data_IF_271982068606
#
_entry.id   IF_271982068606
#
_cell.length_a   1.000
_cell.length_b   1.000
_cell.length_c   1.000
_cell.angle_alpha   90.00
_cell.angle_beta   90.00
_cell.angle_gamma   90.00
#
_symmetry.space_group_name_H-M   'P 1'
#
loop_
_entity.id
_entity.type
_entity.pdbx_description
1 polymer ?
#
# COMPACT_ATOMS: atom_id res chain seq x y z
N UNK A 1 -3.67 -23.20 -4.88
CA UNK A 1 -4.30 -23.50 -3.75
C UNK A 1 -5.07 -24.26 -3.72
N UNK A 2 -6.13 -24.32 -4.73
CA UNK A 2 -7.30 -25.47 -4.61
C UNK A 2 -7.10 -27.04 -4.53
N UNK A 3 -5.58 -27.40 -5.01
CA UNK A 3 -4.78 -28.50 -4.33
C UNK A 3 -3.78 -29.01 -3.35
N UNK A 4 -4.59 -27.91 -2.24
CA UNK A 4 -3.34 -27.82 -0.82
C UNK A 4 -4.74 -27.53 0.46
N UNK A 5 -5.76 -26.64 0.02
CA UNK A 5 -7.10 -26.31 1.12
C UNK A 5 -7.57 -27.36 0.93
N UNK A 6 -8.18 -28.27 2.30
CA UNK A 6 -9.23 -29.25 1.99
C UNK A 6 -10.79 -29.31 1.35
N UNK A 7 -11.25 -29.86 0.82
CA UNK A 7 -12.36 -29.92 0.01
C UNK A 7 -13.51 -28.76 0.78
N UNK A 8 -13.26 -28.89 1.66
CA UNK A 8 -14.58 -28.18 2.63
C UNK A 8 -13.75 -27.12 2.62
N UNK A 9 -12.81 -26.41 2.38
CA UNK A 9 -12.42 -25.37 2.50
C UNK A 9 -12.10 -24.72 1.32
N UNK A 10 -12.50 -25.14 0.15
CA UNK A 10 -12.59 -25.01 -1.74
C UNK A 10 -13.62 -23.93 -2.05
N UNK A 11 -14.35 -23.44 -0.87
CA UNK A 11 -15.52 -22.76 -1.44
C UNK A 11 -14.95 -21.25 -1.98
N UNK A 12 -14.76 -20.14 -1.74
CA UNK A 12 -14.38 -19.46 -1.91
C UNK A 12 -12.84 -19.16 -1.79
N UNK A 13 -11.96 -19.72 -2.16
CA UNK A 13 -10.61 -19.17 -2.24
C UNK A 13 -10.03 -18.31 -2.47
N UNK A 14 -9.22 -17.47 -1.68
CA UNK A 14 -8.79 -15.90 -1.14
C UNK A 14 -7.90 -15.72 -2.97
N UNK A 15 -8.50 -14.88 -4.03
CA UNK A 15 -7.99 -14.98 -4.81
C UNK A 15 -7.31 -13.82 -5.62
N UNK A 16 -7.46 -12.76 -4.42
CA UNK A 16 -6.27 -11.49 -4.62
C UNK A 16 -5.44 -10.86 -3.18
N UNK A 17 -4.62 -10.76 -3.41
CA UNK A 17 -4.09 -10.01 -2.00
C UNK A 17 -3.27 -8.53 -2.91
N UNK A 18 -3.12 -7.89 -1.99
CA UNK A 18 -2.36 -6.43 -2.80
C UNK A 18 -0.86 -6.42 -2.19
N UNK A 19 -0.02 -6.36 -3.13
CA UNK A 19 1.51 -6.06 -3.29
C UNK A 19 1.84 -4.11 -2.95
N UNK A 20 2.79 -4.02 -2.27
CA UNK A 20 2.86 -3.23 -1.54
C UNK A 20 4.79 -3.40 -1.53
N UNK A 21 5.52 -2.87 -2.34
CA UNK A 21 6.97 -2.68 -2.50
C UNK A 21 7.14 -4.27 -2.40
N UNK A 22 7.96 -5.36 -1.09
CA UNK A 22 8.21 -6.65 -1.06
C UNK A 22 7.31 -7.07 0.19
N UNK A 23 5.70 -6.33 0.59
CA UNK A 23 5.25 -6.74 1.30
C UNK A 23 3.69 -6.75 0.56
N UNK A 24 3.49 -8.70 1.22
CA UNK A 24 2.07 -8.95 0.52
C UNK A 24 1.19 -8.93 0.95
N UNK A 25 -0.22 -8.09 1.23
CA UNK A 25 -1.13 -8.02 2.44
C UNK A 25 -2.13 -8.89 2.09
N UNK A 26 -2.76 -9.52 2.83
CA UNK A 26 -4.27 -10.37 2.81
C UNK A 26 -4.80 -9.92 3.37
N UNK A 27 -6.01 -10.29 3.21
CA UNK A 27 -7.81 -10.16 3.81
C UNK A 27 -8.25 -11.13 4.14
N UNK A 28 -7.92 -12.43 5.45
CA UNK A 28 -8.12 -13.72 4.96
C UNK A 28 -9.61 -13.82 5.98
N UNK A 29 -10.37 -14.24 5.54
CA UNK A 29 -11.30 -15.00 6.24
C UNK A 29 -11.46 -15.67 7.55
N UNK A 30 -12.12 -15.93 8.74
CA UNK A 30 -12.06 -16.77 9.65
C UNK A 30 -11.21 -18.17 9.09
N UNK A 31 -12.28 -18.87 8.05
CA UNK A 31 -12.24 -19.88 7.78
C UNK A 31 -10.75 -20.54 6.79
N UNK A 32 -10.26 -19.19 6.39
CA UNK A 32 -8.75 -19.20 6.30
C UNK A 32 -7.98 -19.32 7.29
N UNK A 33 -7.89 -19.03 8.71
CA UNK A 33 -6.98 -18.19 8.98
C UNK A 33 -6.20 -19.12 9.97
N UNK A 34 -6.65 -20.61 9.71
CA UNK A 34 -6.28 -22.12 10.40
C UNK A 34 -4.99 -22.41 8.57
N UNK A 35 -5.30 -21.92 7.98
CA UNK A 35 -4.13 -21.78 6.56
C UNK A 35 -3.25 -20.73 6.46
N UNK A 36 -3.49 -20.15 7.27
CA UNK A 36 -2.78 -18.83 6.82
C UNK A 36 -1.28 -18.85 6.25
N UNK A 37 -0.32 -19.93 7.30
CA UNK A 37 0.37 -20.12 7.20
C UNK A 37 1.30 -20.40 5.70
N UNK A 38 0.67 -21.54 5.35
CA UNK A 38 0.35 -22.60 3.71
C UNK A 38 0.47 -21.61 2.62
N UNK A 39 -0.94 -20.68 3.26
CA UNK A 39 -1.24 -19.96 1.92
C UNK A 39 0.30 -18.86 2.14
N UNK A 40 0.63 -18.32 3.03
CA UNK A 40 1.87 -17.19 2.93
C UNK A 40 2.87 -17.70 1.88
N UNK A 41 3.59 -19.40 2.52
CA UNK A 41 4.41 -20.24 1.38
C UNK A 41 4.16 -20.19 0.20
N UNK A 42 2.84 -20.50 -0.11
CA UNK A 42 2.40 -20.53 -1.53
C UNK A 42 2.66 -19.04 -2.17
N UNK A 43 2.84 -18.34 -1.86
CA UNK A 43 2.45 -16.58 -2.42
C UNK A 43 3.95 -16.57 -2.29
N UNK A 44 4.62 -16.69 -1.45
CA UNK A 44 6.48 -16.29 -1.62
C UNK A 44 6.58 -17.36 -2.10
N UNK A 45 6.40 -18.53 -3.10
CA UNK A 45 6.88 -19.19 -3.37
C UNK A 45 6.75 -19.38 -5.25
N UNK A 46 5.76 -18.16 -5.54
CA UNK A 46 5.01 -17.98 -6.62
C UNK A 46 5.42 -16.39 -7.21
N UNK A 47 6.19 -16.11 -5.97
CA UNK A 47 6.47 -14.48 -6.09
C UNK A 47 7.60 -14.29 -5.47
N UNK A 48 8.73 -14.00 -6.08
CA UNK A 48 10.22 -14.00 -5.31
C UNK A 48 10.47 -12.47 -5.11
N UNK A 49 9.67 -11.70 -5.21
CA UNK A 49 9.80 -10.26 -5.15
C UNK A 49 9.67 -10.41 -3.37
N UNK A 50 8.50 -10.62 -3.45
CA UNK A 50 7.80 -11.03 -1.81
C UNK A 50 8.53 -11.18 -0.56
N UNK A 51 8.92 -10.59 0.33
CA UNK A 51 9.91 -11.30 1.39
C UNK A 51 8.83 -11.02 2.90
N UNK A 52 8.04 -10.41 2.85
CA UNK A 52 7.15 -10.26 3.96
C UNK A 52 5.44 -10.78 3.38
N UNK A 53 4.65 -11.46 4.55
CA UNK A 53 3.39 -11.82 4.23
C UNK A 53 2.49 -11.48 5.75
N UNK A 54 1.44 -10.19 5.03
CA UNK A 54 1.12 -10.05 6.31
C UNK A 54 -0.79 -10.30 6.43
N UNK A 55 -1.03 -10.42 7.21
CA UNK A 55 -2.43 -10.73 7.47
C UNK A 55 -3.10 -9.28 8.32
N UNK A 56 -4.06 -8.71 7.53
CA UNK A 56 -5.01 -7.34 8.56
C UNK A 56 -5.77 -8.10 9.56
N UNK A 57 -5.79 -7.29 10.66
CA UNK A 57 -6.69 -8.29 11.65
C UNK A 57 -7.97 -6.83 11.81
N UNK A 58 -7.74 -5.72 11.58
CA UNK A 58 -8.61 -4.65 11.85
C UNK A 58 -8.71 -3.98 10.60
N UNK A 59 -10.13 -3.28 10.38
CA UNK A 59 -10.21 -2.56 9.28
C UNK A 59 -9.70 -0.90 9.44
N UNK A 60 -9.00 -0.47 8.36
CA UNK A 60 -8.80 0.80 8.22
C UNK A 60 -9.28 1.30 9.36
N UNK A 61 -8.77 2.44 9.94
CA UNK A 61 -9.54 3.39 10.47
C UNK A 61 -10.38 3.03 11.68
N UNK A 62 -10.48 1.87 12.17
CA UNK A 62 -11.17 1.31 13.30
C UNK A 62 -11.01 1.60 14.42
N UNK A 63 -9.51 2.08 14.96
CA UNK A 63 -8.88 2.39 16.03
C UNK A 63 -7.67 3.14 15.71
N UNK A 64 -7.83 4.33 14.75
CA UNK A 64 -6.36 4.75 14.57
C UNK A 64 -7.18 6.18 13.76
N UNK A 65 -6.87 7.58 13.67
CA UNK A 65 -7.41 8.73 13.66
C UNK A 65 -6.64 8.80 11.97
N UNK A 66 -5.33 8.42 11.92
CA UNK A 66 -4.41 7.92 10.42
C UNK A 66 -5.09 7.32 9.63
N UNK A 67 -5.94 6.31 9.88
CA UNK A 67 -6.04 5.92 8.92
C UNK A 67 -5.00 4.25 8.51
N UNK A 68 -4.68 3.98 9.99
CA UNK A 68 -3.75 2.94 9.23
C UNK A 68 -4.32 1.71 10.18
N UNK A 69 -3.83 0.09 9.92
CA UNK A 69 -4.42 -0.74 10.35
C UNK A 69 -3.75 -1.46 10.98
N UNK A 70 -4.67 -2.69 11.89
CA UNK A 70 -3.61 -3.64 12.29
C UNK A 70 -3.28 -4.95 11.38
N UNK A 71 -1.91 -5.52 12.22
CA UNK A 71 -1.76 -6.69 10.76
C UNK A 71 -0.86 -7.76 11.78
N UNK A 72 -0.88 -8.92 11.74
CA UNK A 72 0.36 -9.48 11.98
C UNK A 72 0.73 -10.45 10.71
N UNK A 73 2.15 -10.79 10.92
CA UNK A 73 3.26 -10.82 10.39
C UNK A 73 2.67 -12.85 10.17
N UNK A 74 2.62 -13.26 9.39
CA UNK A 74 2.72 -14.42 8.32
C UNK A 74 3.45 -15.19 8.02
N UNK A 75 4.36 -14.64 7.65
CA UNK A 75 5.81 -14.57 6.52
C UNK A 75 7.38 -14.16 6.86
N UNK A 76 8.05 -14.07 7.12
CA UNK A 76 9.27 -13.33 6.68
C UNK A 76 9.40 -12.54 7.63
N UNK A 77 10.43 -11.17 7.95
CA UNK A 77 10.58 -10.66 8.78
C UNK A 77 9.65 -9.54 9.11
N UNK A 78 9.21 -8.84 10.04
CA UNK A 78 8.52 -7.59 10.68
C UNK A 78 9.34 -6.53 9.78
N UNK A 79 9.36 -6.66 8.70
CA UNK A 79 9.92 -5.56 7.97
C UNK A 79 8.61 -4.60 7.17
N UNK A 80 8.47 -3.88 7.65
CA UNK A 80 7.23 -2.91 6.80
C UNK A 80 8.14 -0.95 5.91
N UNK A 81 9.04 -1.61 5.60
CA UNK A 81 9.59 0.03 5.10
C UNK A 81 9.76 -0.78 3.54
N UNK A 82 8.63 -0.40 2.74
CA UNK A 82 8.52 -0.50 1.80
C UNK A 82 8.85 0.59 0.33
N UNK A 83 9.06 0.38 -0.56
CA UNK A 83 9.65 1.36 -1.83
C UNK A 83 9.43 0.52 -2.89
N UNK A 84 8.49 1.25 -3.46
CA UNK A 84 7.74 1.35 -4.57
C UNK A 84 7.81 2.50 -5.76
N UNK A 85 7.72 2.45 -6.94
CA UNK A 85 7.39 2.97 -8.29
C UNK A 85 5.87 3.16 -8.34
N UNK A 86 5.42 4.85 -8.26
CA UNK A 86 4.23 4.49 -9.47
C UNK A 86 4.40 6.46 -10.11
N UNK A 87 3.90 6.53 -11.25
CA UNK A 87 3.75 7.76 -11.71
C UNK A 87 5.21 8.71 -12.08
N UNK A 88 5.89 8.00 -12.27
CA UNK A 88 7.09 8.65 -12.32
C UNK A 88 7.83 8.61 -11.55
N UNK A 89 7.41 8.44 -9.90
CA UNK A 89 7.94 8.97 -8.65
C UNK A 89 8.21 7.16 -7.62
N UNK A 90 9.27 7.53 -7.11
CA UNK A 90 9.77 6.91 -6.19
C UNK A 90 8.98 6.74 -4.62
N UNK A 91 8.66 5.86 -4.04
CA UNK A 91 7.70 6.05 -2.42
C UNK A 91 8.42 5.32 -1.69
N UNK A 92 9.20 5.68 -0.89
CA UNK A 92 9.37 4.87 0.30
C UNK A 92 9.09 5.10 1.87
N UNK A 93 8.47 4.48 2.40
CA UNK A 93 7.77 4.49 3.74
C UNK A 93 7.40 3.39 4.61
N UNK A 94 7.16 3.69 5.09
CA UNK A 94 6.94 2.22 6.53
C UNK A 94 5.08 2.64 6.55
N UNK A 95 4.87 0.82 5.95
CA UNK A 95 3.50 0.95 5.52
C UNK A 95 2.63 0.18 6.96
N UNK A 96 3.30 0.04 7.92
CA UNK A 96 2.14 0.39 8.87
C UNK A 96 1.91 1.80 9.24
N UNK A 97 2.61 2.29 8.93
CA UNK A 97 2.32 3.92 9.99
C UNK A 97 1.65 5.20 8.99
N UNK A 98 0.94 4.54 7.32
CA UNK A 98 0.80 5.58 6.56
C UNK A 98 -0.34 4.58 5.74
N UNK A 99 -1.58 5.29 5.32
CA UNK A 99 -2.43 5.01 4.24
C UNK A 99 -1.95 4.31 2.70
N UNK A 100 -2.20 3.72 2.11
CA UNK A 100 -1.43 3.29 1.15
C UNK A 100 -1.88 2.33 0.46
N UNK A 101 -2.82 2.28 -0.73
CA UNK A 101 -3.36 1.69 -1.48
C UNK A 101 -2.81 1.32 -3.08
N UNK A 102 -2.36 0.52 -3.84
CA UNK A 102 -1.85 0.58 -5.03
C UNK A 102 -2.80 0.44 -5.96
N UNK A 103 -3.72 -0.01 -5.82
CA UNK A 103 -5.19 -0.10 -6.46
C UNK A 103 -5.59 1.33 -6.98
N UNK A 104 -5.23 2.44 -6.50
CA UNK A 104 -5.65 3.72 -6.70
C UNK A 104 -4.61 4.40 -7.87
N UNK A 105 -3.87 3.43 -8.61
CA UNK A 105 -2.78 3.92 -9.23
C UNK A 105 -3.35 4.47 -10.85
N UNK A 106 -4.48 3.95 -11.02
CA UNK A 106 -4.87 4.09 -12.54
C UNK A 106 -5.63 5.63 -12.05
N UNK A 107 -6.52 5.57 -11.34
CA UNK A 107 -7.33 6.84 -10.73
C UNK A 107 -6.42 8.58 -10.31
N UNK A 108 -4.78 8.05 -9.70
CA UNK A 108 -3.83 8.49 -9.52
C UNK A 108 -3.45 9.44 -10.46
N UNK A 109 -3.10 8.51 -11.45
CA UNK A 109 -2.62 9.10 -13.21
C UNK A 109 -3.83 9.85 -13.88
N UNK A 110 -4.86 9.32 -13.70
CA UNK A 110 -5.83 9.71 -14.46
C UNK A 110 -5.99 11.37 -13.85
N UNK A 111 -6.25 11.37 -13.04
CA UNK A 111 -6.32 12.94 -12.32
C UNK A 111 -4.81 14.27 -12.46
N UNK A 112 -3.81 13.39 -12.37
CA UNK A 112 -2.54 13.89 -12.31
C UNK A 112 -2.36 14.36 -14.11
N UNK A 113 -2.87 13.22 -14.67
CA UNK A 113 -3.10 13.72 -16.11
C UNK A 113 -3.86 14.84 -16.85
N UNK A 114 -4.48 15.07 -16.18
CA UNK A 114 -5.41 16.64 -16.60
C UNK A 114 -4.50 17.70 -15.85
N UNK A 115 -3.80 17.68 -15.18
CA UNK A 115 -3.06 19.05 -14.63
C UNK A 115 -2.56 19.27 -15.87
N UNK A 116 -2.20 21.19 -15.49
CA UNK A 116 -0.92 21.41 -16.21
C UNK A 116 0.23 22.46 -15.39
N UNK A 117 1.25 22.41 -16.06
CA UNK A 117 1.93 23.48 -15.80
C UNK A 117 1.93 24.61 -15.41
N UNK A 118 2.14 25.29 -14.01
CA UNK A 118 1.82 26.56 -13.81
C UNK A 118 0.36 26.80 -12.91
N UNK A 119 -0.55 25.39 -12.99
CA UNK A 119 -1.62 25.30 -12.20
C UNK A 119 -1.15 25.03 -10.62
N UNK A 120 -2.35 25.46 -9.94
CA UNK A 120 -2.38 25.26 -8.61
C UNK A 120 -3.13 24.00 -7.98
N UNK A 121 -2.80 23.48 -7.12
CA UNK A 121 -3.09 21.66 -6.68
C UNK A 121 -3.61 22.25 -5.12
N UNK A 122 -4.70 21.56 -4.90
CA UNK A 122 -4.52 21.96 -3.12
C UNK A 122 -5.21 20.20 -3.06
N UNK A 123 -3.90 19.44 -2.28
CA UNK A 123 -4.70 18.08 -1.99
C UNK A 123 -4.42 18.45 -0.19
N UNK A 124 -5.76 18.10 -0.09
CA UNK A 124 -6.34 18.64 1.30
C UNK A 124 -6.14 17.21 2.25
N UNK A 125 -5.84 15.81 1.85
CA UNK A 125 -5.52 14.31 2.06
C UNK A 125 -4.50 13.97 1.72
N UNK A 126 -3.52 14.26 1.22
CA UNK A 126 -2.31 14.11 0.74
C UNK A 126 -1.56 12.53 1.00
N UNK A 127 -2.13 12.32 2.27
CA UNK A 127 -0.97 11.35 2.59
C UNK A 127 1.09 11.41 2.53
N UNK A 128 1.26 10.48 1.58
CA UNK A 128 2.52 10.47 1.10
C UNK A 128 2.87 11.42 -0.01
N UNK A 129 1.98 11.70 -0.61
CA UNK A 129 1.50 12.56 -1.91
C UNK A 129 1.32 11.83 -2.99
N UNK A 130 0.64 10.83 -3.43
CA UNK A 130 0.30 9.46 -4.81
C UNK A 130 -0.26 10.83 -5.50
N UNK A 131 -1.22 11.85 -5.51
CA UNK A 131 -0.91 13.24 -6.50
C UNK A 131 0.43 14.12 -6.56
N UNK A 132 0.45 14.73 -5.21
CA UNK A 132 1.54 15.81 -5.01
C UNK A 132 2.89 15.56 -5.68
N UNK A 133 3.71 14.27 -5.72
CA UNK A 133 4.66 14.53 -6.21
C UNK A 133 4.36 14.29 -7.50
N UNK A 134 3.76 13.22 -8.12
CA UNK A 134 3.76 13.36 -9.99
C UNK A 134 3.10 15.11 -10.34
N UNK A 135 2.18 15.29 -9.14
CA UNK A 135 1.87 16.84 -10.27
C UNK A 135 2.92 17.83 -10.14
N UNK A 136 3.83 17.80 -9.28
CA UNK A 136 4.86 18.68 -8.53
C UNK A 136 6.15 18.66 -9.31
N UNK A 137 6.11 17.43 -9.95
CA UNK A 137 7.37 16.98 -11.02
C UNK A 137 6.69 17.70 -12.31
N UNK A 138 5.32 17.41 -12.48
CA UNK A 138 4.77 18.13 -13.81
C UNK A 138 4.80 19.19 -13.86
N UNK A 139 5.25 20.26 -12.74
CA UNK A 139 5.26 21.59 -12.69
C UNK A 139 4.02 22.80 -12.57
N UNK A 140 3.27 21.65 -11.79
CA UNK A 140 2.34 22.31 -11.38
C UNK A 140 2.81 22.78 -9.28
N UNK A 141 1.83 23.85 -9.25
CA UNK A 141 2.31 23.87 -7.86
C UNK A 141 1.84 23.63 -6.64
N UNK A 142 1.91 22.23 -5.94
CA UNK A 142 1.34 21.48 -5.01
C UNK A 142 1.06 21.72 -3.47
N UNK A 143 -0.10 22.81 -2.85
CA UNK A 143 0.16 23.03 -1.44
C UNK A 143 -0.84 21.38 -1.00
N UNK A 144 0.13 20.42 -0.14
CA UNK A 144 -0.49 18.63 0.36
C UNK A 144 -0.56 19.09 1.70
N UNK A 145 -1.26 18.86 1.94
CA UNK A 145 -1.95 18.64 3.54
C UNK A 145 -2.09 17.39 4.34
N UNK A 146 -1.59 16.40 5.17
CA UNK A 146 -2.06 15.60 6.10
C UNK A 146 -2.35 16.04 7.31
N UNK A 147 -2.83 14.92 8.07
CA UNK A 147 -3.41 15.03 9.19
C UNK A 147 -1.80 14.25 9.72
N UNK A 148 -1.72 12.99 9.18
CA UNK A 148 -0.69 12.12 10.11
C UNK A 148 0.64 12.91 9.61
N UNK A 149 1.46 13.05 10.96
CA UNK A 149 2.70 13.31 10.69
C UNK A 149 3.68 12.50 10.14
N UNK A 150 3.47 11.44 10.16
CA UNK A 150 4.52 10.17 9.13
C UNK A 150 4.26 10.71 7.66
N UNK A 151 2.80 10.65 7.71
CA UNK A 151 2.85 10.91 6.12
C UNK A 151 3.59 12.35 5.75
N UNK A 152 3.44 13.40 6.46
CA UNK A 152 3.95 14.78 6.13
C UNK A 152 5.66 14.25 6.41
N UNK A 153 6.21 13.72 7.11
CA UNK A 153 7.66 13.06 6.76
C UNK A 153 7.77 12.52 5.50
N UNK A 154 7.33 11.34 5.13
CA UNK A 154 7.46 10.67 3.92
C UNK A 154 7.36 11.27 2.43
N UNK A 155 6.12 12.28 2.65
CA UNK A 155 5.91 13.61 1.37
C UNK A 155 7.24 14.14 1.56
N UNK A 156 7.89 14.40 2.69
CA UNK A 156 8.48 15.59 2.31
C UNK A 156 10.11 14.74 2.17
N UNK A 157 10.74 13.66 2.31
CA UNK A 157 11.74 13.10 2.00
C UNK A 157 11.47 12.66 0.57
N UNK A 158 9.86 12.08 0.08
CA UNK A 158 9.81 12.25 -1.44
C UNK A 158 9.77 13.31 -2.17
N UNK A 159 9.54 14.85 -2.05
CA UNK A 159 10.06 15.76 -2.57
C UNK A 159 11.30 16.17 -2.54
N UNK A 160 11.89 15.36 -2.02
CA UNK A 160 13.81 15.63 -2.09
C UNK A 160 14.03 14.57 -3.15
N UNK A 161 13.17 13.35 -2.89
CA UNK A 161 13.80 11.99 -4.14
C UNK A 161 13.42 12.16 -4.93
N UNK A 162 12.20 12.77 -5.67
CA UNK A 162 11.19 12.92 -6.53
C UNK A 162 11.53 13.72 -7.77
N UNK A 163 13.00 15.03 -7.38
CA UNK A 163 13.57 16.13 -8.07
C UNK A 163 13.49 15.88 -9.52
#
# INVERSE_FOLDING_TARGET
MASLLPENAQGEIPVGFALVGHVAHLNLRDEYLPYKRIIAEVIVDKNPTIKTVINKVDDVGTHSEFRTFGYEVIYGPDDMNVELGEGNCVFRFDYSKVYWNSRLQTEHKRLVDMFNPGEVVCDVMAGIGPFALPAGKKGTFVWANDLNPESYKYLSEGIVRNK
#
